data_IF_850866482268
#
_entry.id   IF_850866482268
#
_cell.length_a   1.000
_cell.length_b   1.000
_cell.length_c   1.000
_cell.angle_alpha   90.00
_cell.angle_beta   90.00
_cell.angle_gamma   90.00
#
_symmetry.space_group_name_H-M   'P 1'
#
loop_
_entity.id
_entity.type
_entity.pdbx_description
1 polymer ?
#
# COMPACT_ATOMS: atom_id res chain seq x y z
N UNK A 1 -6.84 -4.61 36.26
CA UNK A 1 -8.16 -4.33 35.40
C UNK A 1 -6.98 -4.39 34.25
N UNK A 2 -6.79 -5.70 33.68
CA UNK A 2 -6.24 -6.21 32.67
C UNK A 2 -7.25 -5.80 31.46
N UNK A 3 -6.45 -5.49 30.55
CA UNK A 3 -7.30 -4.84 29.01
C UNK A 3 -7.81 -5.98 28.31
N UNK A 4 -9.31 -6.06 27.89
CA UNK A 4 -9.36 -7.73 27.36
C UNK A 4 -9.20 -7.60 26.01
N UNK A 5 -8.98 -9.38 26.21
CA UNK A 5 -8.33 -9.80 24.74
C UNK A 5 -9.31 -9.68 23.19
N UNK A 6 -10.60 -9.36 23.65
CA UNK A 6 -12.13 -9.38 22.79
C UNK A 6 -11.86 -8.14 22.20
N UNK A 7 -11.04 -6.94 22.71
CA UNK A 7 -10.69 -5.93 21.24
C UNK A 7 -10.08 -6.48 20.11
N UNK A 8 -9.12 -6.98 19.92
CA UNK A 8 -8.10 -7.64 19.28
C UNK A 8 -8.89 -8.33 17.71
N UNK A 9 -9.78 -9.60 18.55
CA UNK A 9 -10.77 -10.32 17.72
C UNK A 9 -11.95 -9.50 17.41
N UNK A 10 -12.11 -8.45 17.75
CA UNK A 10 -13.40 -7.77 17.27
C UNK A 10 -12.45 -6.51 15.95
N UNK A 11 -11.17 -6.35 15.77
CA UNK A 11 -10.75 -5.14 14.79
C UNK A 11 -10.08 -6.41 14.02
N UNK A 12 -9.96 -7.79 13.24
CA UNK A 12 -9.67 -8.76 12.95
C UNK A 12 -10.94 -9.28 12.21
N UNK A 13 -12.21 -9.20 12.72
CA UNK A 13 -13.41 -9.33 12.01
C UNK A 13 -13.36 -8.49 11.11
N UNK A 14 -13.24 -6.89 11.46
CA UNK A 14 -14.11 -5.78 10.99
C UNK A 14 -13.01 -5.75 9.46
N UNK A 15 -11.65 -5.92 9.35
CA UNK A 15 -10.37 -5.72 8.65
C UNK A 15 -10.91 -6.85 7.98
N UNK A 16 -11.37 -8.09 7.77
CA UNK A 16 -11.57 -9.16 6.69
C UNK A 16 -12.96 -8.64 6.57
N UNK A 17 -14.34 -8.26 6.66
CA UNK A 17 -15.01 -7.94 6.17
C UNK A 17 -15.00 -6.83 4.87
N UNK A 18 -13.81 -5.44 5.62
CA UNK A 18 -13.50 -4.59 4.48
C UNK A 18 -12.77 -5.34 3.36
N UNK A 19 -11.65 -5.79 3.97
CA UNK A 19 -11.45 -6.66 2.51
C UNK A 19 -12.02 -7.53 1.06
N UNK A 20 -13.04 -8.19 2.01
CA UNK A 20 -14.09 -8.93 1.11
C UNK A 20 -14.64 -7.58 0.30
N UNK A 21 -15.04 -6.73 1.23
CA UNK A 21 -15.77 -5.38 -0.28
C UNK A 21 -14.93 -4.77 -0.92
N UNK A 22 -13.56 -4.65 -0.23
CA UNK A 22 -12.51 -4.50 -1.27
C UNK A 22 -11.78 -5.17 -2.26
N UNK A 23 -12.07 -6.12 -2.17
CA UNK A 23 -11.78 -6.92 -3.80
C UNK A 23 -13.31 -7.30 -4.44
N UNK A 24 -14.06 -6.96 -4.15
CA UNK A 24 -15.34 -6.56 -5.10
C UNK A 24 -15.14 -5.29 -5.64
N UNK A 25 -14.94 -4.33 -4.81
CA UNK A 25 -14.67 -3.18 -5.59
C UNK A 25 -13.64 -2.95 -6.50
N UNK A 26 -12.79 -3.70 -6.75
CA UNK A 26 -11.57 -4.44 -7.73
C UNK A 26 -11.95 -4.69 -8.61
N UNK A 27 -12.56 -5.71 -8.37
CA UNK A 27 -13.69 -6.34 -9.66
C UNK A 27 -14.34 -6.37 -10.33
N UNK A 28 -15.37 -4.94 -9.54
CA UNK A 28 -16.36 -4.31 -10.50
C UNK A 28 -16.76 -3.64 -9.38
N UNK A 29 -16.31 -1.95 -9.37
CA UNK A 29 -16.61 -0.95 -8.35
C UNK A 29 -18.09 -0.18 -8.49
N UNK A 30 -18.16 -0.25 -9.66
CA UNK A 30 -19.62 -0.11 -10.20
C UNK A 30 -20.53 -0.84 -9.51
N UNK A 31 -20.82 -2.00 -9.95
CA UNK A 31 -21.59 -2.86 -9.45
C UNK A 31 -21.37 -3.21 -8.00
N UNK A 32 -20.44 -3.21 -7.33
CA UNK A 32 -20.34 -3.35 -5.73
C UNK A 32 -20.84 -2.04 -5.48
N UNK A 33 -20.54 -0.65 -5.80
CA UNK A 33 -21.17 0.44 -5.08
C UNK A 33 -23.09 0.37 -5.56
N UNK A 34 -23.09 -0.16 -6.66
CA UNK A 34 -24.38 0.03 -6.34
C UNK A 34 -25.37 -1.12 -5.96
N UNK A 35 -24.89 -1.98 -5.10
CA UNK A 35 -25.25 -3.33 -4.16
C UNK A 35 -25.13 -2.16 -2.97
N UNK A 36 -24.08 -1.59 -2.47
CA UNK A 36 -24.14 -1.20 -0.80
C UNK A 36 -25.09 0.26 -1.03
N UNK A 37 -25.54 0.71 -2.02
CA UNK A 37 -26.57 1.67 -2.26
C UNK A 37 -27.70 0.82 -1.93
N UNK A 38 -28.01 0.20 -2.58
CA UNK A 38 -29.17 -0.91 -2.41
C UNK A 38 -29.49 -1.66 -1.09
N UNK A 39 -28.92 -1.74 -0.36
CA UNK A 39 -28.08 -2.39 1.58
C UNK A 39 -28.31 -1.19 2.21
N UNK A 40 -28.34 0.66 1.56
CA UNK A 40 -28.42 1.67 2.76
C UNK A 40 -27.28 1.56 3.53
N UNK A 41 -26.41 0.96 2.97
CA UNK A 41 -24.95 0.95 3.81
C UNK A 41 -23.78 1.81 3.55
N UNK A 42 -23.18 2.44 2.39
CA UNK A 42 -22.45 3.50 1.69
C UNK A 42 -21.84 4.11 3.05
N UNK A 43 -22.50 5.28 3.73
CA UNK A 43 -22.04 5.88 4.66
C UNK A 43 -21.37 5.51 5.78
N UNK A 44 -22.34 4.33 6.46
CA UNK A 44 -21.32 3.28 7.46
C UNK A 44 -20.38 3.01 7.07
N UNK A 45 -20.11 2.08 6.00
CA UNK A 45 -19.22 1.06 5.94
C UNK A 45 -17.95 2.24 5.19
N UNK A 46 -17.95 2.95 4.80
CA UNK A 46 -16.97 3.80 4.29
C UNK A 46 -16.38 5.11 5.29
N UNK A 47 -17.32 5.14 6.51
CA UNK A 47 -16.89 5.63 7.79
C UNK A 47 -15.94 4.95 8.42
N UNK A 48 -16.29 3.49 8.50
CA UNK A 48 -15.51 2.55 9.17
C UNK A 48 -14.54 2.14 8.42
N UNK A 49 -14.65 2.43 7.35
CA UNK A 49 -13.22 1.87 6.35
C UNK A 49 -12.01 3.09 6.69
N UNK A 50 -12.20 4.10 6.49
CA UNK A 50 -11.65 5.11 6.57
C UNK A 50 -11.30 5.31 8.19
N UNK A 51 -12.08 5.08 9.25
CA UNK A 51 -11.99 5.03 10.69
C UNK A 51 -10.58 4.18 10.67
N UNK A 52 -10.56 2.59 10.26
CA UNK A 52 -9.55 1.46 10.16
C UNK A 52 -8.34 2.26 9.63
N UNK A 53 -7.93 2.82 7.96
CA UNK A 53 -7.33 3.21 7.49
C UNK A 53 -6.28 4.40 8.11
N UNK A 54 -7.01 5.36 9.26
CA UNK A 54 -6.19 6.23 9.96
C UNK A 54 -6.46 5.92 11.03
N UNK A 55 -6.25 4.88 11.76
CA UNK A 55 -6.19 4.74 12.77
C UNK A 55 -4.67 4.26 13.21
N UNK A 56 -4.33 4.41 13.93
CA UNK A 56 -3.08 4.61 14.46
C UNK A 56 -2.83 3.89 15.83
N UNK A 57 -1.65 2.84 16.02
CA UNK A 57 -1.33 2.35 17.52
C UNK A 57 -0.57 3.46 17.80
N UNK A 58 -0.32 3.78 19.52
CA UNK A 58 0.84 4.78 20.50
C UNK A 58 1.80 4.50 19.84
N UNK A 59 2.20 3.56 18.67
CA UNK A 59 3.56 3.69 18.23
C UNK A 59 3.55 4.46 16.43
N UNK A 60 2.23 4.88 16.20
CA UNK A 60 2.48 5.59 15.07
C UNK A 60 2.60 4.84 13.75
N UNK A 61 2.42 3.23 13.90
CA UNK A 61 1.88 2.08 13.11
C UNK A 61 0.50 2.10 12.34
N UNK A 62 0.58 1.71 11.65
CA UNK A 62 -1.10 1.47 11.22
C UNK A 62 -2.03 0.30 12.19
N UNK A 63 -3.10 0.47 12.49
CA UNK A 63 -3.58 -0.27 13.61
C UNK A 63 -4.27 -1.77 13.40
N UNK A 64 -4.79 -0.95 11.75
CA UNK A 64 -5.57 -2.10 11.02
C UNK A 64 -4.45 -2.38 9.33
N UNK A 65 -5.29 -3.55 8.69
CA UNK A 65 -4.33 -3.89 7.65
C UNK A 65 -2.64 -4.31 8.11
N UNK A 66 -2.67 -5.11 8.84
CA UNK A 66 -1.08 -4.79 8.95
C UNK A 66 -0.34 -6.07 8.48
N UNK A 67 -0.62 -6.91 7.63
CA UNK A 67 0.25 -7.55 6.62
C UNK A 67 0.09 -7.15 5.06
N UNK A 68 1.35 -7.17 4.28
CA UNK A 68 1.34 -6.12 3.16
C UNK A 68 -0.14 -6.56 2.05
N UNK A 69 -0.07 -7.89 1.97
CA UNK A 69 -1.17 -8.25 1.23
C UNK A 69 -2.52 -7.48 1.51
N UNK A 70 -3.04 -7.62 2.56
CA UNK A 70 -4.14 -6.61 3.27
C UNK A 70 -3.88 -5.20 2.82
N UNK A 71 -2.96 -4.43 2.85
CA UNK A 71 -2.65 -3.24 2.68
C UNK A 71 -2.78 -2.97 1.03
N UNK A 72 -2.19 -3.84 0.18
CA UNK A 72 -2.81 -4.25 -1.47
C UNK A 72 -3.96 -4.17 -1.49
N UNK A 73 -4.73 -4.77 -1.08
CA UNK A 73 -6.17 -5.08 -1.66
C UNK A 73 -7.05 -3.69 -1.27
N UNK A 74 -6.42 -3.24 -0.02
CA UNK A 74 -7.54 -1.79 0.49
C UNK A 74 -6.82 -0.81 -0.96
N UNK A 75 -5.42 -0.96 -1.14
CA UNK A 75 -5.53 0.29 -2.56
C UNK A 75 -6.04 -0.62 -3.49
N UNK A 76 -6.03 -1.30 -4.07
CA UNK A 76 -6.70 -1.93 -5.32
C UNK A 76 -8.05 -1.36 -5.13
N UNK A 77 -8.77 -1.49 -4.36
CA UNK A 77 -10.27 -1.66 -4.24
C UNK A 77 -10.63 -0.06 -4.18
N UNK A 78 -9.47 0.53 -3.37
CA UNK A 78 -9.83 2.54 -3.43
C UNK A 78 -9.50 3.00 -5.13
N UNK A 79 -8.22 2.43 -5.57
CA UNK A 79 -8.20 3.18 -6.83
C UNK A 79 -8.86 2.40 -7.75
N UNK A 80 -9.75 1.38 -7.63
CA UNK A 80 -10.82 1.38 -8.39
C UNK A 80 -11.89 2.08 -8.49
N UNK A 81 -12.42 2.59 -7.19
CA UNK A 81 -13.11 3.23 -7.35
C UNK A 81 -13.02 5.06 -7.65
N UNK A 82 -12.20 5.62 -8.07
CA UNK A 82 -11.60 6.71 -8.34
C UNK A 82 -11.56 6.65 -10.08
N UNK A 83 -11.78 5.40 -10.68
CA UNK A 83 -12.00 5.29 -11.56
C UNK A 83 -13.30 4.90 -12.54
N UNK A 84 -14.00 5.24 -11.10
CA UNK A 84 -15.99 5.13 -11.46
C UNK A 84 -16.33 6.49 -12.13
N UNK A 85 -17.05 6.03 -12.94
CA UNK A 85 -17.79 7.38 -13.85
C UNK A 85 -18.57 8.11 -12.92
N UNK A 86 -18.62 9.37 -12.84
CA UNK A 86 -19.46 10.28 -12.05
C UNK A 86 -20.98 10.21 -11.93
N UNK A 87 -21.70 9.44 -12.77
CA UNK A 87 -22.75 9.14 -13.08
C UNK A 87 -23.32 7.65 -12.25
N UNK A 88 -21.91 6.70 -12.25
CA UNK A 88 -22.33 5.85 -11.06
C UNK A 88 -21.58 5.92 -9.60
N UNK A 89 -21.29 6.83 -9.58
CA UNK A 89 -20.48 7.20 -8.10
C UNK A 89 -21.55 7.70 -7.07
N UNK A 90 -22.19 6.92 -5.98
CA UNK A 90 -22.55 7.59 -4.62
C UNK A 90 -22.58 9.02 -4.71
N UNK A 91 -23.25 9.58 -3.88
CA UNK A 91 -22.85 11.05 -3.51
C UNK A 91 -22.49 11.36 -2.59
N UNK A 92 -22.40 10.10 -1.12
CA UNK A 92 -21.28 9.88 0.10
C UNK A 92 -20.15 9.97 -0.74
N UNK A 93 -19.93 9.29 -1.68
CA UNK A 93 -18.39 9.12 -2.26
C UNK A 93 -17.71 9.96 -2.96
N UNK A 94 -18.73 10.57 -3.70
CA UNK A 94 -18.33 11.76 -4.62
C UNK A 94 -18.09 13.02 -4.22
N UNK A 95 -18.60 13.39 -2.33
CA UNK A 95 -18.15 14.12 -1.82
C UNK A 95 -16.95 13.78 -0.99
N UNK A 96 -16.35 12.52 -1.01
CA UNK A 96 -15.28 11.76 0.47
C UNK A 96 -14.29 11.28 -1.01
N UNK A 97 -14.09 12.11 -1.87
CA UNK A 97 -13.16 11.32 -3.12
C UNK A 97 -11.68 11.64 -2.61
N UNK A 98 -11.38 12.87 -2.03
CA UNK A 98 -10.23 13.59 -1.48
C UNK A 98 -9.96 12.58 -0.21
N UNK A 99 -10.37 12.07 0.74
CA UNK A 99 -10.56 11.20 1.49
C UNK A 99 -10.15 9.96 0.84
N UNK A 100 -10.85 8.99 0.24
CA UNK A 100 -10.48 8.32 -0.43
C UNK A 100 -8.88 8.08 -0.94
N UNK A 101 -8.70 9.14 -1.66
CA UNK A 101 -7.48 9.49 -2.33
C UNK A 101 -6.11 9.43 -1.49
N UNK A 102 -6.77 10.17 -0.15
CA UNK A 102 -5.50 10.24 1.13
C UNK A 102 -5.45 9.24 1.96
N UNK A 103 -6.83 8.02 1.74
CA UNK A 103 -6.16 6.74 2.60
C UNK A 103 -5.40 5.43 1.24
N UNK A 104 -5.34 5.71 0.17
CA UNK A 104 -4.78 5.53 -0.80
C UNK A 104 -2.90 5.72 -0.92
N UNK A 105 -3.23 7.10 -0.96
CA UNK A 105 -1.75 7.37 0.20
C UNK A 105 -0.99 7.12 0.79
N UNK A 106 -1.88 6.63 2.38
CA UNK A 106 -1.48 6.44 3.46
C UNK A 106 -0.96 4.49 3.73
N UNK A 107 -2.09 4.56 2.74
CA UNK A 107 -1.46 2.65 2.23
C UNK A 107 -0.44 2.39 1.50
N UNK A 108 -0.46 2.87 0.55
CA UNK A 108 1.09 2.95 0.02
C UNK A 108 2.44 3.40 0.09
N UNK A 109 2.20 4.67 1.14
CA UNK A 109 3.17 4.64 1.57
C UNK A 109 3.91 3.54 3.27
N UNK A 110 2.46 3.42 4.27
CA UNK A 110 2.84 2.23 5.00
C UNK A 110 3.18 1.02 4.20
N UNK A 111 2.75 0.24 2.84
CA UNK A 111 3.32 -0.38 2.10
C UNK A 111 5.00 -0.40 1.75
N UNK A 112 5.30 0.84 1.35
CA UNK A 112 6.60 1.28 1.00
C UNK A 112 7.70 1.02 2.04
N UNK A 113 7.01 1.49 3.42
CA UNK A 113 7.82 1.18 4.47
C UNK A 113 7.94 0.15 5.20
N UNK A 114 7.08 -0.71 5.04
CA UNK A 114 7.01 -2.48 5.20
C UNK A 114 8.00 -2.99 4.55
N UNK A 115 8.14 -2.47 3.08
CA UNK A 115 8.58 -2.92 2.24
C UNK A 115 10.66 -2.87 2.23
N UNK A 116 10.56 -1.79 2.46
CA UNK A 116 11.83 -1.28 3.46
C UNK A 116 12.32 -1.76 4.25
N UNK A 117 11.67 -2.03 5.18
CA UNK A 117 11.62 -2.67 6.42
C UNK A 117 12.48 -4.66 6.70
N UNK A 118 11.49 -4.95 5.65
CA UNK A 118 11.80 -6.22 5.35
C UNK A 118 12.99 -6.27 4.58
N UNK A 119 13.35 -5.99 3.58
CA UNK A 119 14.54 -5.41 2.74
C UNK A 119 15.82 -5.21 3.53
N UNK A 120 15.44 -4.57 4.65
CA UNK A 120 17.18 -4.09 5.62
C UNK A 120 16.95 -5.07 6.75
N UNK A 121 16.43 -5.74 7.47
CA UNK A 121 16.19 -6.69 8.23
C UNK A 121 16.51 -8.45 7.29
N UNK A 122 16.40 -8.62 5.98
CA UNK A 122 17.17 -9.86 5.15
C UNK A 122 18.60 -9.13 5.38
N UNK A 123 18.84 -7.99 4.78
CA UNK A 123 20.15 -7.69 4.32
C UNK A 123 20.99 -8.22 5.58
N UNK A 124 20.49 -7.87 7.46
CA UNK A 124 21.02 -8.10 8.44
C UNK A 124 21.42 -9.76 8.75
N UNK A 125 20.33 -10.67 8.09
CA UNK A 125 20.58 -11.90 7.68
C UNK A 125 20.97 -12.46 6.95
N UNK A 126 21.71 -12.20 6.03
CA UNK A 126 22.28 -12.27 4.93
C UNK A 126 23.89 -11.71 5.68
N UNK A 127 24.03 -10.77 6.19
CA UNK A 127 25.54 -10.62 6.98
C UNK A 127 25.61 -10.92 7.77
N UNK A 128 24.93 -12.12 8.79
CA UNK A 128 25.02 -12.87 10.16
C UNK A 128 24.94 -14.29 9.65
N UNK A 129 24.89 -14.58 8.10
CA UNK A 129 25.27 -15.96 7.34
C UNK A 129 26.44 -16.67 6.87
N UNK A 130 27.81 -14.74 7.08
CA UNK A 130 28.59 -14.57 6.46
C UNK A 130 30.03 -15.23 7.53
N UNK A 131 29.31 -14.78 8.69
CA UNK A 131 30.76 -15.42 9.71
C UNK A 131 31.23 -16.67 10.28
N UNK A 132 30.69 -17.71 9.20
CA UNK A 132 31.40 -18.87 9.11
C UNK A 132 31.99 -19.65 8.07
N UNK A 133 32.46 -19.14 7.09
CA UNK A 133 33.26 -19.52 6.06
C UNK A 133 34.80 -18.89 6.09
N UNK A 134 35.79 -19.37 6.93
CA UNK A 134 37.22 -19.62 6.31
C UNK A 134 38.01 -18.93 5.75
N UNK A 135 39.43 -18.30 6.46
CA UNK A 135 39.94 -18.12 5.97
C UNK A 135 40.68 -18.13 4.04
N UNK A 136 40.68 -17.17 3.67
CA UNK A 136 40.84 -16.92 1.99
C UNK A 136 41.44 -15.89 1.45
N UNK A 137 42.54 -15.21 1.51
CA UNK A 137 43.05 -14.30 0.17
C UNK A 137 42.48 -14.61 -0.94
N UNK A 138 41.94 -13.41 -1.60
CA UNK A 138 42.36 -12.87 -2.71
C UNK A 138 41.44 -11.64 -3.21
N UNK A 139 42.09 -10.70 -4.00
CA UNK A 139 41.55 -9.67 -4.54
C UNK A 139 40.55 -9.38 -5.31
N UNK A 140 39.57 -8.37 -5.63
CA UNK A 140 38.55 -8.44 -6.34
C UNK A 140 37.68 -6.87 -6.49
N UNK A 141 38.26 -6.12 -7.64
CA UNK A 141 37.81 -4.82 -7.38
C UNK A 141 36.12 -4.84 -7.67
N UNK A 142 35.65 -4.12 -6.58
CA UNK A 142 34.00 -3.86 -6.43
C UNK A 142 34.14 -2.57 -7.03
N UNK A 143 33.27 -2.79 -8.16
CA UNK A 143 32.65 -1.87 -9.77
C UNK A 143 31.56 -1.15 -8.09
N UNK A 144 32.00 0.36 -8.40
CA UNK A 144 31.01 1.50 -8.47
C UNK A 144 29.65 0.81 -9.56
N UNK A 145 28.47 0.26 -8.81
CA UNK A 145 27.16 0.00 -8.89
C UNK A 145 26.54 1.27 -8.87
N UNK A 146 25.48 1.42 -9.81
CA UNK A 146 24.75 3.13 -9.95
C UNK A 146 23.63 2.83 -8.78
N UNK A 147 24.10 3.00 -7.93
CA UNK A 147 22.61 2.89 -6.63
C UNK A 147 22.29 4.40 -5.92
N UNK A 148 22.82 5.17 -6.34
CA UNK A 148 22.64 6.71 -6.38
C UNK A 148 21.49 7.21 -6.44
N UNK A 149 20.44 7.01 -7.37
CA UNK A 149 19.34 7.75 -7.98
C UNK A 149 18.24 6.89 -7.04
N UNK A 150 17.98 5.59 -7.08
CA UNK A 150 16.95 4.58 -6.13
C UNK A 150 17.05 5.32 -4.48
N UNK A 151 18.15 5.93 -4.05
CA UNK A 151 18.25 6.51 -2.97
C UNK A 151 17.11 7.72 -2.54
N UNK A 152 17.87 8.36 -3.49
CA UNK A 152 16.78 9.83 -3.23
C UNK A 152 14.96 9.85 -3.33
N UNK A 153 14.84 8.72 -4.10
CA UNK A 153 13.47 8.48 -4.26
C UNK A 153 13.10 7.63 -3.43
N UNK A 154 13.86 7.03 -2.86
CA UNK A 154 13.23 5.86 -1.29
C UNK A 154 12.96 6.93 -0.20
N UNK A 155 14.19 7.74 0.18
CA UNK A 155 14.46 8.93 1.10
C UNK A 155 12.84 10.26 0.64
N UNK A 156 12.59 10.33 -0.46
CA UNK A 156 11.68 11.33 -1.20
C UNK A 156 10.16 10.40 -0.32
N UNK A 157 10.06 9.52 -0.59
CA UNK A 157 8.62 8.28 -0.43
C UNK A 157 8.85 8.03 1.59
N UNK A 158 10.26 7.90 1.95
CA UNK A 158 10.33 7.60 3.37
C UNK A 158 9.69 9.25 4.45
N UNK A 159 10.62 10.02 4.13
CA UNK A 159 9.75 11.38 4.27
C UNK A 159 8.63 12.09 4.19
N UNK A 160 7.86 11.72 3.12
CA UNK A 160 5.98 11.53 3.04
C UNK A 160 4.78 10.73 3.99
N UNK A 161 5.97 9.55 4.04
CA UNK A 161 5.99 8.22 4.95
C UNK A 161 5.51 9.04 6.06
N UNK A 162 6.83 9.12 6.57
CA UNK A 162 6.80 9.74 8.24
C UNK A 162 5.97 10.95 8.73
N UNK A 163 5.70 11.91 7.81
CA UNK A 163 4.98 13.22 7.86
C UNK A 163 3.07 12.66 7.79
N UNK A 164 2.78 11.32 7.43
CA UNK A 164 1.48 10.97 7.15
C UNK A 164 1.16 9.89 8.52
N UNK A 165 2.26 8.90 8.63
CA UNK A 165 2.10 8.11 9.43
C UNK A 165 2.52 8.37 11.01
N UNK A 166 3.41 9.40 11.16
CA UNK A 166 4.12 9.90 12.82
C UNK A 166 5.14 8.94 12.82
N UNK A 167 6.30 10.01 13.38
CA UNK A 167 7.78 9.06 13.88
C UNK A 167 7.21 8.79 15.26
N UNK A 168 7.41 6.87 15.38
CA UNK A 168 7.49 5.86 16.24
C UNK A 168 8.22 4.83 16.38
N UNK A 169 9.33 5.19 17.42
CA UNK A 169 10.23 4.24 17.94
C UNK A 169 9.83 3.38 18.55
N UNK A 170 10.04 2.09 18.65
CA UNK A 170 9.77 0.67 18.98
C UNK A 170 9.53 0.73 20.80
N UNK A 171 8.60 -0.31 20.92
CA UNK A 171 8.88 -1.40 22.02
C UNK A 171 7.63 -2.03 22.07
N UNK A 172 6.60 -3.07 21.21
CA UNK A 172 5.69 -3.09 21.34
C UNK A 172 5.52 -4.66 20.36
N UNK A 173 6.49 -5.72 20.71
CA UNK A 173 6.45 -7.17 20.25
C UNK A 173 5.32 -7.57 20.80
N UNK A 174 3.98 -7.97 19.81
CA UNK A 174 2.75 -8.30 19.59
C UNK A 174 2.25 -8.65 18.37
N UNK A 175 2.44 -10.19 19.01
CA UNK A 175 2.36 -11.47 18.04
C UNK A 175 1.95 -10.90 16.26
N UNK A 176 3.42 -11.75 15.87
CA UNK A 176 3.19 -11.97 14.69
C UNK A 176 2.69 -12.83 14.05
N UNK A 177 1.59 -12.97 13.80
CA UNK A 177 0.78 -13.91 13.50
C UNK A 177 1.01 -13.99 11.67
N UNK A 178 2.40 -15.17 11.97
CA UNK A 178 2.40 -15.49 10.65
C UNK A 178 1.83 -16.72 9.95
N UNK A 179 1.16 -16.03 9.39
CA UNK A 179 -0.27 -17.29 8.18
C UNK A 179 0.63 -17.17 7.52
N UNK A 180 1.46 -18.13 7.05
CA UNK A 180 2.14 -19.02 6.13
C UNK A 180 1.85 -19.69 5.15
N UNK A 181 0.40 -19.21 5.03
CA UNK A 181 -0.13 -20.32 4.14
C UNK A 181 -0.21 -19.38 3.00
N UNK A 182 0.75 -19.48 1.74
CA UNK A 182 1.02 -18.87 0.38
C UNK A 182 -0.06 -19.24 -0.49
N UNK A 183 -1.20 -18.83 -0.35
CA UNK A 183 -2.17 -18.79 -1.08
C UNK A 183 -2.19 -17.85 -2.03
N UNK A 184 -1.75 -18.37 -3.05
CA UNK A 184 -1.40 -17.44 -4.32
C UNK A 184 -3.08 -17.15 -4.76
N UNK A 185 -3.06 -15.66 -4.49
CA UNK A 185 -4.01 -14.79 -5.15
C UNK A 185 -4.43 -14.17 -6.36
N UNK A 186 -5.32 -14.26 -7.15
CA UNK A 186 -5.54 -13.65 -8.58
C UNK A 186 -5.02 -12.25 -8.78
N UNK A 187 -4.60 -11.45 -7.28
CA UNK A 187 -3.76 -9.93 -7.04
C UNK A 187 -2.70 -10.02 -6.95
N UNK A 188 -2.09 -11.02 -6.98
CA UNK A 188 -0.70 -11.23 -6.78
C UNK A 188 0.43 -10.82 -7.74
N UNK A 189 -0.45 -10.84 -8.70
CA UNK A 189 0.83 -10.19 -9.67
C UNK A 189 0.62 -8.32 -10.23
N UNK A 190 -0.20 -8.35 -9.12
CA UNK A 190 -0.75 -7.09 -9.96
C UNK A 190 0.37 -5.89 -8.89
N UNK A 191 1.14 -5.14 -9.23
CA UNK A 191 1.73 -4.23 -8.52
C UNK A 191 0.82 -3.05 -7.90
N UNK A 192 0.76 -2.56 -6.69
CA UNK A 192 -0.05 -1.50 -6.30
C UNK A 192 0.13 -0.04 -6.53
N UNK A 193 1.51 -0.50 -6.80
CA UNK A 193 2.46 1.52 -7.07
C UNK A 193 1.47 1.50 -9.19
N UNK A 194 2.18 0.80 -9.60
CA UNK A 194 1.90 0.62 -10.76
C UNK A 194 0.45 0.56 -10.89
N UNK A 195 -0.33 -0.02 -10.70
CA UNK A 195 -1.72 -0.19 -10.53
C UNK A 195 -2.33 1.70 -10.07
N UNK A 196 -1.94 2.29 -9.07
CA UNK A 196 -2.41 3.61 -8.78
C UNK A 196 -1.66 4.59 -9.74
N UNK A 197 -0.65 4.35 -10.44
CA UNK A 197 0.02 5.01 -11.29
C UNK A 197 -1.01 5.15 -12.24
N UNK A 198 -1.02 4.14 -13.43
CA UNK A 198 -1.98 3.75 -14.70
C UNK A 198 -2.96 4.57 -14.14
N UNK A 199 -3.70 4.55 -12.98
CA UNK A 199 -4.96 4.82 -12.33
C UNK A 199 -5.09 6.58 -12.99
N UNK A 200 -4.36 7.20 -11.95
CA UNK A 200 -3.97 8.52 -11.88
C UNK A 200 -3.90 9.10 -13.11
N UNK A 201 -2.85 8.56 -14.31
CA UNK A 201 -2.77 8.98 -15.63
C UNK A 201 -3.86 8.21 -16.36
N UNK A 202 -4.81 7.67 -16.26
CA UNK A 202 -6.14 7.33 -16.65
C UNK A 202 -7.20 8.39 -16.67
N UNK A 203 -7.03 8.75 -15.53
CA UNK A 203 -7.94 10.01 -14.52
C UNK A 203 -7.94 11.36 -15.41
N UNK A 204 -6.33 11.36 -15.49
CA UNK A 204 -6.11 12.48 -16.02
C UNK A 204 -6.36 12.70 -17.56
N UNK A 205 -6.40 11.67 -18.40
CA UNK A 205 -6.65 11.57 -20.03
C UNK A 205 -8.65 11.53 -19.99
N UNK A 206 -8.83 10.75 -19.48
CA UNK A 206 -10.16 10.77 -19.39
C UNK A 206 -11.53 11.52 -18.49
N UNK A 207 -10.92 11.85 -17.16
CA UNK A 207 -11.10 12.69 -16.29
C UNK A 207 -10.92 14.08 -15.91
N UNK A 208 -10.27 14.81 -16.98
CA UNK A 208 -8.80 15.73 -16.11
C UNK A 208 -9.56 16.68 -14.90
N UNK A 209 -10.64 16.98 -14.74
CA UNK A 209 -12.02 17.50 -13.66
C UNK A 209 -11.40 17.65 -12.71
N UNK A 210 -11.64 15.75 -12.78
CA UNK A 210 -11.77 15.15 -11.57
C UNK A 210 -10.12 14.70 -10.93
N UNK A 211 -9.01 14.35 -11.46
CA UNK A 211 -7.74 14.27 -12.00
C UNK A 211 -7.34 15.66 -10.94
N UNK A 212 -7.77 17.15 -11.72
CA UNK A 212 -7.31 18.07 -10.90
C UNK A 212 -7.99 18.69 -9.32
N UNK A 213 -8.77 17.91 -9.07
CA UNK A 213 -9.70 18.01 -7.68
C UNK A 213 -9.34 17.48 -7.20
N UNK A 214 -8.59 16.31 -7.14
CA UNK A 214 -7.65 15.33 -6.32
C UNK A 214 -6.32 15.97 -6.10
N UNK A 215 -5.57 16.51 -7.10
CA UNK A 215 -4.12 17.06 -7.18
C UNK A 215 -4.12 17.86 -6.25
N UNK A 216 -4.97 19.11 -5.94
CA UNK A 216 -5.70 20.30 -5.76
C UNK A 216 -5.68 20.23 -3.88
N UNK A 217 -6.57 18.65 -3.53
CA UNK A 217 -6.58 18.34 -2.36
C UNK A 217 -5.44 18.23 -1.80
N UNK A 218 -4.43 17.60 -2.24
CA UNK A 218 -3.19 17.09 -1.56
C UNK A 218 -2.58 18.48 -1.13
N UNK A 219 -1.69 18.29 -0.13
CA UNK A 219 -0.93 19.30 0.30
C UNK A 219 0.18 19.15 -0.28
N UNK A 220 1.81 19.88 0.18
CA UNK A 220 3.04 19.87 -0.65
C UNK A 220 3.81 18.65 -0.54
N UNK A 221 3.65 18.16 0.83
CA UNK A 221 4.16 16.82 1.49
C UNK A 221 3.71 15.60 0.25
N UNK A 222 2.34 15.77 0.33
CA UNK A 222 1.49 14.74 -0.37
C UNK A 222 1.92 14.64 -1.80
N UNK A 223 1.96 15.61 -2.17
CA UNK A 223 2.51 15.82 -3.82
C UNK A 223 3.98 15.52 -4.03
N UNK A 224 5.07 15.83 -3.30
CA UNK A 224 6.10 15.14 -3.29
C UNK A 224 6.06 14.03 -3.18
N UNK A 225 5.05 13.13 -2.47
CA UNK A 225 4.91 11.68 -2.36
C UNK A 225 4.35 11.00 -3.25
N UNK A 226 3.78 11.88 -3.89
CA UNK A 226 2.79 11.31 -5.53
C UNK A 226 3.51 11.38 -6.43
N UNK A 227 4.98 12.63 -6.23
CA UNK A 227 5.52 11.95 -8.07
C UNK A 227 6.87 10.93 -7.27
N UNK A 228 6.80 10.93 -6.37
CA UNK A 228 7.73 10.00 -6.16
C UNK A 228 7.35 8.64 -6.47
N UNK A 229 5.94 8.07 -6.06
CA UNK A 229 5.26 7.33 -6.04
C UNK A 229 5.41 6.70 -7.54
N UNK A 230 5.00 7.81 -8.37
CA UNK A 230 4.88 7.78 -9.90
C UNK A 230 6.51 7.07 -10.36
N UNK A 231 7.30 8.24 -10.27
CA UNK A 231 8.52 7.71 -10.61
C UNK A 231 9.10 6.25 -9.80
N UNK A 232 8.64 5.79 -9.52
CA UNK A 232 8.69 4.51 -8.23
C UNK A 232 8.19 3.40 -9.39
N UNK A 233 6.97 3.88 -9.52
CA UNK A 233 6.29 2.70 -10.56
C UNK A 233 6.82 2.76 -12.32
N UNK A 234 7.27 4.09 -12.88
CA UNK A 234 7.76 3.83 -13.69
C UNK A 234 9.47 3.19 -13.70
N UNK A 235 10.43 2.95 -12.88
CA UNK A 235 11.36 2.19 -12.54
C UNK A 235 10.71 0.92 -12.41
N UNK A 236 9.35 0.39 -11.64
CA UNK A 236 9.08 -0.98 -11.40
C UNK A 236 8.91 -1.53 -12.94
N UNK A 237 8.36 -0.75 -14.35
CA UNK A 237 8.07 -0.61 -15.34
C UNK A 237 9.27 -1.20 -16.43
N UNK A 238 10.26 -0.87 -16.22
CA UNK A 238 11.80 -0.40 -16.48
C UNK A 238 12.48 -1.59 -15.95
N UNK A 239 12.65 -1.97 -14.79
CA UNK A 239 13.04 -3.31 -13.80
C UNK A 239 12.32 -4.27 -15.33
N UNK A 240 13.08 -4.96 -16.24
CA UNK A 240 12.96 -6.24 -16.44
C UNK A 240 12.21 -7.46 -15.68
N UNK A 241 10.88 -8.20 -15.64
CA UNK A 241 11.20 -9.30 -14.61
C UNK A 241 12.10 -10.16 -15.00
N UNK A 242 13.05 -10.39 -14.37
CA UNK A 242 14.13 -11.58 -14.03
C UNK A 242 13.07 -12.90 -13.76
N UNK A 243 14.04 -13.59 -14.55
CA UNK A 243 13.47 -15.23 -14.58
C UNK A 243 11.97 -15.40 -14.42
N UNK A 244 10.93 -15.01 -15.81
CA UNK A 244 10.34 -16.58 -15.99
C UNK A 244 10.93 -16.52 -18.23
N UNK A 245 11.70 -17.22 -17.68
CA UNK A 245 12.42 -18.27 -18.73
C UNK A 245 13.01 -19.00 -18.23
N UNK A 246 12.62 -20.09 -17.23
CA UNK A 246 13.01 -21.09 -16.84
C UNK A 246 12.77 -22.63 -18.20
N UNK A 247 13.21 -22.65 -18.72
CA UNK A 247 13.64 -23.30 -20.34
C UNK A 247 12.93 -24.78 -20.14
N UNK A 248 12.17 -25.13 -21.11
CA UNK A 248 12.36 -26.24 -21.16
C UNK A 248 12.88 -26.67 -22.65
N UNK A 249 13.74 -27.79 -22.10
CA UNK A 249 14.64 -28.40 -22.88
C UNK A 249 13.81 -30.29 -22.51
#
# INVERSE_FOLDING_TARGET
>A
MLPYPYLCSYDIGQDTLIMVVANALYYNATLTLGLLVQMGVVGQFFAAWFASIFANKKSGKPKHFRRMHDKKVCVLGLVSMLAVPEEALPAEIKAGLAQVQAGVMRLLLALKDQQAEAEADAAREDEEDEDEQEEGEEDGDIGEDDEDEDEELNKALRRGARDILGDGSDEDSDDEFTDDEEVRTPIDPVDPFVFFADALSGLQQHMPIRHQQLMAACDANTQVALAGMVAYAAELRDKPAAAATGSGE
#
